data_IF_382576770999
#
_entry.id   IF_382576770999
#
_cell.length_a   1.000
_cell.length_b   1.000
_cell.length_c   1.000
_cell.angle_alpha   90.00
_cell.angle_beta   90.00
_cell.angle_gamma   90.00
#
_symmetry.space_group_name_H-M   'P 1'
#
loop_
_entity.id
_entity.type
_entity.pdbx_description
1 polymer ?
#
# COMPACT_ATOMS: atom_id res chain seq x y z
N UNK A 1 67.04 -50.37 -14.29
CA UNK A 1 67.26 -49.74 -13.37
C UNK A 1 66.28 -48.16 -14.27
N UNK A 2 64.83 -48.65 -13.82
CA UNK A 2 63.70 -47.37 -14.12
C UNK A 2 63.81 -46.38 -13.62
N UNK A 3 63.93 -45.13 -14.06
CA UNK A 3 63.64 -43.41 -13.08
C UNK A 3 62.18 -43.65 -12.96
N UNK A 4 61.99 -43.22 -11.89
CA UNK A 4 61.12 -42.59 -11.12
C UNK A 4 60.14 -41.58 -12.21
N UNK A 5 58.68 -41.65 -12.56
CA UNK A 5 57.76 -40.70 -12.67
C UNK A 5 57.71 -39.36 -12.35
N UNK A 6 57.90 -38.32 -12.68
CA UNK A 6 57.54 -37.03 -12.14
C UNK A 6 56.29 -36.76 -11.44
N UNK A 7 55.55 -36.19 -10.13
CA UNK A 7 54.40 -36.21 -10.41
C UNK A 7 53.98 -35.08 -11.08
N UNK A 8 52.83 -35.23 -11.40
CA UNK A 8 51.78 -34.64 -12.11
C UNK A 8 51.57 -33.27 -11.40
N UNK A 9 51.98 -32.03 -11.39
CA UNK A 9 51.73 -30.83 -10.60
C UNK A 9 50.35 -30.55 -11.39
N UNK A 10 49.25 -31.05 -10.31
CA UNK A 10 47.81 -30.44 -10.00
C UNK A 10 48.08 -28.51 -10.62
N UNK A 11 47.13 -28.11 -11.61
CA UNK A 11 46.78 -26.78 -11.45
C UNK A 11 46.42 -26.15 -10.33
N UNK A 12 46.99 -25.43 -9.62
CA UNK A 12 46.51 -24.20 -8.74
C UNK A 12 44.84 -24.00 -9.66
N UNK A 13 43.68 -24.66 -8.55
CA UNK A 13 42.57 -24.79 -8.51
C UNK A 13 42.43 -22.79 -8.05
N UNK A 14 42.41 -21.64 -9.26
CA UNK A 14 42.48 -20.51 -8.82
C UNK A 14 40.85 -20.44 -8.86
N UNK A 15 40.50 -19.79 -7.91
CA UNK A 15 39.21 -19.35 -7.25
C UNK A 15 38.20 -18.91 -8.51
N UNK A 16 37.19 -19.76 -8.65
CA UNK A 16 36.10 -19.15 -9.37
C UNK A 16 35.45 -17.90 -9.08
N UNK A 17 36.00 -16.68 -10.33
CA UNK A 17 35.82 -15.61 -10.68
C UNK A 17 34.56 -15.31 -11.32
N UNK A 18 33.68 -14.13 -11.10
CA UNK A 18 32.69 -13.51 -12.10
C UNK A 18 33.41 -12.55 -13.14
N UNK A 19 34.22 -11.80 -12.77
CA UNK A 19 35.35 -11.59 -13.44
C UNK A 19 36.18 -12.15 -14.73
N UNK A 20 35.90 -13.53 -14.72
CA UNK A 20 36.26 -14.17 -15.60
C UNK A 20 35.59 -15.09 -16.76
N UNK A 21 34.44 -15.00 -16.13
CA UNK A 21 33.22 -15.46 -17.02
C UNK A 21 33.07 -14.51 -18.48
N UNK A 22 32.78 -15.77 -19.63
CA UNK A 22 32.56 -15.47 -20.86
C UNK A 22 31.13 -14.73 -20.59
N UNK A 23 30.93 -13.49 -21.65
CA UNK A 23 29.51 -12.79 -21.84
C UNK A 23 28.44 -13.75 -22.37
N UNK A 24 28.38 -14.77 -22.18
CA UNK A 24 27.62 -15.51 -23.20
C UNK A 24 26.95 -16.71 -21.25
N UNK A 25 27.82 -16.72 -20.85
CA UNK A 25 26.99 -17.28 -19.50
C UNK A 25 27.06 -16.16 -18.42
N UNK A 26 27.87 -14.72 -18.41
CA UNK A 26 27.31 -13.93 -17.41
C UNK A 26 26.05 -13.19 -17.92
N UNK A 27 25.90 -12.76 -19.16
CA UNK A 27 24.62 -12.62 -19.56
C UNK A 27 23.18 -13.23 -19.53
N UNK A 28 22.86 -14.79 -19.28
CA UNK A 28 22.04 -14.77 -18.47
C UNK A 28 21.65 -15.26 -17.08
N UNK A 29 22.79 -15.16 -16.35
CA UNK A 29 22.87 -14.92 -15.02
C UNK A 29 22.56 -13.83 -14.25
N UNK A 30 23.20 -12.43 -14.71
CA UNK A 30 23.03 -10.89 -14.89
C UNK A 30 21.60 -10.99 -14.84
N UNK A 31 20.75 -11.56 -16.06
CA UNK A 31 19.48 -10.89 -16.51
C UNK A 31 18.48 -12.05 -15.80
N UNK A 32 19.26 -12.69 -14.77
CA UNK A 32 18.31 -13.74 -14.15
C UNK A 32 18.30 -13.05 -12.21
N UNK A 33 19.11 -12.37 -12.00
CA UNK A 33 18.86 -11.24 -11.04
C UNK A 33 17.52 -10.81 -10.35
N UNK A 34 17.20 -11.15 -8.81
CA UNK A 34 16.02 -10.59 -8.92
C UNK A 34 15.43 -9.35 -8.55
N UNK A 35 16.38 -8.56 -9.03
CA UNK A 35 15.81 -7.02 -8.53
C UNK A 35 16.82 -6.05 -9.16
N UNK A 36 16.60 -4.92 -9.87
CA UNK A 36 17.69 -3.82 -10.50
C UNK A 36 18.51 -3.19 -9.37
N UNK A 37 18.35 -3.01 -8.22
CA UNK A 37 19.27 -2.51 -6.91
C UNK A 37 20.47 -3.55 -7.26
N UNK A 38 20.36 -5.06 -7.39
CA UNK A 38 20.71 -6.08 -7.35
C UNK A 38 21.95 -5.71 -8.27
N UNK A 39 21.35 -6.02 -9.20
CA UNK A 39 22.47 -5.25 -10.23
C UNK A 39 22.94 -4.45 -10.46
N UNK A 40 22.94 -3.05 -9.83
CA UNK A 40 23.43 -1.82 -9.27
C UNK A 40 24.65 -2.29 -8.40
N UNK A 41 24.68 -2.97 -7.31
CA UNK A 41 25.85 -3.59 -6.75
C UNK A 41 26.62 -4.55 -7.50
N UNK A 42 25.91 -5.22 -8.01
CA UNK A 42 26.92 -5.91 -9.18
C UNK A 42 27.56 -5.10 -10.12
N UNK A 43 27.06 -4.33 -10.81
CA UNK A 43 27.96 -3.21 -11.87
C UNK A 43 29.00 -2.71 -11.16
N UNK A 44 28.72 -2.20 -9.55
CA UNK A 44 29.82 -1.66 -9.07
C UNK A 44 30.83 -2.37 -8.56
N UNK A 45 30.37 -3.50 -8.28
CA UNK A 45 31.22 -4.82 -7.62
C UNK A 45 32.07 -4.62 -9.01
N UNK A 46 31.41 -4.98 -10.03
CA UNK A 46 32.14 -6.13 -11.29
C UNK A 46 32.73 -5.34 -12.18
N UNK A 47 33.44 -4.91 -12.76
CA UNK A 47 33.96 -3.89 -14.35
C UNK A 47 33.08 -5.39 -15.61
N UNK A 48 33.55 -6.35 -15.04
CA UNK A 48 32.89 -6.96 -16.36
C UNK A 48 31.75 -7.16 -16.53
N UNK A 49 30.74 -7.29 -15.47
CA UNK A 49 29.45 -7.13 -15.54
C UNK A 49 28.92 -5.44 -16.03
N UNK A 50 29.40 -4.04 -15.97
CA UNK A 50 29.62 -3.11 -15.92
C UNK A 50 29.70 -2.97 -17.80
N UNK A 51 30.60 -3.93 -18.12
CA UNK A 51 31.28 -3.67 -19.47
C UNK A 51 29.95 -4.48 -20.26
N UNK A 52 29.21 -5.83 -19.99
CA UNK A 52 28.51 -6.44 -20.39
C UNK A 52 27.17 -5.82 -20.39
N UNK A 53 26.75 -5.34 -19.24
CA UNK A 53 25.02 -3.89 -18.76
C UNK A 53 25.21 -3.16 -20.21
N UNK A 54 26.53 -2.28 -20.78
CA UNK A 54 26.56 -1.25 -21.40
C UNK A 54 26.14 -1.75 -22.68
N UNK A 55 26.70 -3.33 -23.15
CA UNK A 55 26.50 -3.46 -24.33
C UNK A 55 24.86 -4.38 -24.64
N UNK A 56 24.13 -5.29 -23.34
CA UNK A 56 22.93 -5.47 -23.35
C UNK A 56 22.23 -5.01 -22.28
N UNK A 57 22.10 -3.63 -22.27
CA UNK A 57 21.52 -3.18 -21.36
C UNK A 57 19.85 -3.29 -20.97
N UNK A 58 19.25 -2.87 -22.55
CA UNK A 58 17.96 -3.51 -22.34
C UNK A 58 17.38 -4.61 -22.48
N UNK A 59 18.38 -5.84 -22.89
CA UNK A 59 17.92 -7.28 -22.66
C UNK A 59 18.34 -8.09 -21.22
N UNK A 60 19.20 -6.92 -20.20
CA UNK A 60 19.73 -6.98 -18.67
C UNK A 60 18.60 -6.94 -17.74
N UNK A 61 17.85 -5.73 -18.54
CA UNK A 61 16.85 -4.98 -17.68
C UNK A 61 15.24 -5.54 -17.42
N UNK A 62 15.61 -6.18 -18.62
CA UNK A 62 13.79 -6.38 -19.60
C UNK A 62 13.82 -7.72 -18.57
N UNK A 63 15.20 -8.71 -18.97
CA UNK A 63 15.30 -9.61 -18.39
C UNK A 63 14.86 -10.07 -16.82
N UNK A 64 15.44 -8.95 -16.08
CA UNK A 64 15.30 -9.02 -14.48
C UNK A 64 13.82 -8.44 -14.37
N UNK A 65 13.17 -7.03 -14.98
CA UNK A 65 11.92 -7.02 -14.49
C UNK A 65 10.87 -8.05 -14.82
N UNK A 66 10.90 -8.62 -16.18
CA UNK A 66 10.07 -9.88 -16.52
C UNK A 66 10.34 -11.23 -16.61
N UNK A 67 11.96 -11.55 -15.76
CA UNK A 67 11.88 -12.60 -15.06
C UNK A 67 11.02 -13.46 -13.97
N UNK A 68 11.73 -15.00 -13.82
CA UNK A 68 10.87 -15.40 -12.83
C UNK A 68 11.14 -14.93 -11.31
N UNK A 69 12.50 -14.55 -11.47
CA UNK A 69 13.09 -14.59 -9.96
C UNK A 69 13.34 -12.99 -9.48
N UNK A 70 11.88 -12.64 -10.73
CA UNK A 70 11.48 -10.52 -10.23
C UNK A 70 10.99 -10.67 -8.81
N UNK A 71 11.42 -10.31 -7.89
CA UNK A 71 11.00 -9.55 -7.12
C UNK A 71 10.19 -8.45 -7.06
N UNK A 72 10.34 -7.96 -7.85
CA UNK A 72 9.09 -6.66 -8.47
C UNK A 72 7.99 -7.07 -8.88
N UNK A 73 6.53 -7.02 -8.09
CA UNK A 73 5.25 -6.84 -8.71
C UNK A 73 5.09 -6.49 -9.81
N UNK A 74 4.26 -7.01 -10.71
CA UNK A 74 3.66 -6.68 -12.03
C UNK A 74 3.65 -5.06 -12.36
N UNK A 75 2.60 -3.86 -11.15
CA UNK A 75 2.43 -2.59 -11.46
C UNK A 75 3.42 -1.97 -11.21
N UNK A 76 4.80 -2.30 -10.09
CA UNK A 76 6.12 -2.00 -9.53
C UNK A 76 6.98 -1.89 -10.99
N UNK A 77 7.02 -2.91 -11.86
CA UNK A 77 7.58 -3.46 -13.27
C UNK A 77 7.20 -2.25 -14.05
N UNK A 78 6.15 -1.93 -13.92
CA UNK A 78 5.46 -1.17 -14.77
C UNK A 78 5.62 0.53 -14.58
N UNK A 79 5.80 0.54 -13.83
CA UNK A 79 6.50 1.81 -12.61
C UNK A 79 8.07 2.36 -13.59
N UNK A 80 8.36 1.17 -13.14
CA UNK A 80 10.05 1.10 -13.71
C UNK A 80 10.28 1.97 -15.38
N UNK A 81 9.51 1.17 -15.86
CA UNK A 81 9.17 1.15 -17.46
C UNK A 81 8.98 2.90 -17.80
N UNK A 82 7.85 3.34 -17.21
CA UNK A 82 7.19 4.19 -17.18
C UNK A 82 8.29 5.55 -16.71
N UNK A 83 9.21 5.04 -15.76
CA UNK A 83 10.41 6.56 -15.80
C UNK A 83 11.53 6.12 -16.64
N UNK A 84 11.64 4.79 -17.12
CA UNK A 84 12.70 4.30 -18.63
C UNK A 84 12.25 5.53 -19.88
N UNK A 85 10.69 5.33 -20.00
CA UNK A 85 9.89 5.88 -20.90
C UNK A 85 10.59 7.85 -20.78
N UNK A 86 9.96 7.94 -19.70
CA UNK A 86 9.98 9.27 -19.16
C UNK A 86 11.33 9.68 -19.63
N UNK A 87 12.36 9.58 -19.34
CA UNK A 87 13.69 9.79 -19.05
C UNK A 87 14.18 9.83 -20.57
N UNK A 88 13.27 8.95 -21.29
CA UNK A 88 13.97 8.56 -22.52
C UNK A 88 12.67 9.73 -23.31
N UNK A 89 12.03 10.48 -23.31
CA UNK A 89 11.30 11.21 -23.68
C UNK A 89 9.70 10.45 -24.96
N UNK A 90 9.73 9.25 -24.28
CA UNK A 90 8.95 8.68 -24.95
C UNK A 90 7.73 7.24 -24.79
N UNK A 91 7.35 8.47 -23.56
CA UNK A 91 6.07 8.48 -23.19
C UNK A 91 4.93 7.71 -24.16
N UNK A 92 4.21 7.07 -23.98
CA UNK A 92 2.80 6.86 -25.02
C UNK A 92 1.30 7.92 -24.14
N UNK A 93 1.51 8.37 -23.29
CA UNK A 93 0.70 9.02 -22.50
C UNK A 93 0.29 10.72 -24.07
N UNK A 94 -1.19 10.93 -24.32
CA UNK A 94 -1.42 11.73 -24.60
C UNK A 94 -1.71 13.05 -24.26
N UNK A 95 -2.09 13.16 -23.16
CA UNK A 95 -2.94 13.81 -21.78
C UNK A 95 -2.10 13.31 -20.60
N UNK A 96 -3.28 14.23 -19.42
CA UNK A 96 -3.42 14.02 -18.24
C UNK A 96 -4.22 13.02 -17.72
N UNK A 97 -4.95 12.63 -18.71
CA UNK A 97 -6.00 11.80 -18.62
C UNK A 97 -5.64 10.20 -18.80
N UNK A 98 -4.54 10.02 -20.07
CA UNK A 98 -4.10 8.96 -20.10
C UNK A 98 -3.45 8.33 -19.13
N UNK A 99 -2.31 9.29 -18.83
CA UNK A 99 -1.40 8.91 -17.78
C UNK A 99 -2.34 8.78 -15.93
N UNK A 100 -3.08 9.52 -16.12
CA UNK A 100 -3.71 9.38 -14.83
C UNK A 100 -4.64 8.41 -14.24
N UNK A 101 -5.83 8.57 -15.18
CA UNK A 101 -6.64 8.03 -15.30
C UNK A 101 -6.26 6.19 -15.93
N UNK A 102 -5.72 6.51 -16.84
CA UNK A 102 -5.89 5.10 -17.98
C UNK A 102 -4.66 4.39 -17.83
N UNK A 103 -3.20 4.74 -16.82
CA UNK A 103 -2.27 4.26 -16.54
C UNK A 103 -1.97 4.48 -15.12
N UNK A 104 -1.88 5.65 -14.26
CA UNK A 104 -1.48 5.19 -13.62
C UNK A 104 -2.86 4.84 -12.17
N UNK A 105 -4.09 5.03 -12.17
CA UNK A 105 -5.28 4.30 -11.46
C UNK A 105 -5.17 3.17 -12.14
N UNK A 106 -4.87 2.88 -12.63
CA UNK A 106 -5.33 1.11 -13.47
C UNK A 106 -4.25 0.14 -12.73
N UNK A 107 -2.93 0.72 -12.47
CA UNK A 107 -1.70 -0.20 -11.62
C UNK A 107 -2.64 -0.57 -10.21
N UNK A 108 -3.65 0.70 -9.86
CA UNK A 108 -3.94 0.40 -8.44
C UNK A 108 -4.93 -0.12 -7.99
N UNK A 109 -6.32 -0.38 -9.02
CA UNK A 109 -7.18 -1.23 -9.23
C UNK A 109 -8.03 -1.36 -10.91
N UNK A 110 -7.19 -2.82 -10.42
CA UNK A 110 -7.68 -3.78 -12.04
C UNK A 110 -9.08 -3.69 -12.20
N UNK A 111 -10.36 -3.74 -11.36
CA UNK A 111 -11.38 -4.21 -11.49
C UNK A 111 -12.09 -2.57 -12.15
N UNK A 112 -11.40 -1.60 -12.65
CA UNK A 112 -12.01 -0.89 -13.77
C UNK A 112 -11.60 -0.74 -15.08
N UNK A 113 -10.50 -1.83 -15.17
CA UNK A 113 -10.37 -2.45 -16.50
C UNK A 113 -11.44 -3.03 -17.61
N UNK A 114 -12.86 -2.55 -16.82
CA UNK A 114 -14.02 -3.28 -17.47
C UNK A 114 -14.61 -2.78 -18.07
N UNK A 115 -14.48 -0.96 -17.94
CA UNK A 115 -15.20 0.37 -18.23
C UNK A 115 -14.09 1.15 -19.09
N UNK A 116 -12.96 1.13 -18.90
CA UNK A 116 -11.88 2.33 -19.69
C UNK A 116 -10.80 1.16 -20.09
N UNK A 117 -10.61 1.98 -21.65
CA UNK A 117 -9.23 1.11 -22.09
C UNK A 117 -7.80 1.57 -21.31
N UNK A 118 -7.18 0.61 -20.42
CA UNK A 118 -6.30 1.03 -19.47
C UNK A 118 -5.04 1.21 -20.75
N UNK A 119 -3.90 1.79 -20.02
CA UNK A 119 -2.59 1.91 -20.97
C UNK A 119 -1.79 0.66 -19.82
N UNK A 120 -1.31 0.19 -20.90
CA UNK A 120 -0.37 -0.84 -19.52
C UNK A 120 1.07 -0.66 -20.67
N UNK A 121 2.46 -0.69 -19.69
CA UNK A 121 3.69 -0.74 -20.14
C UNK A 121 4.37 -1.93 -19.69
N UNK A 122 4.34 -2.90 -21.06
CA UNK A 122 4.74 -4.31 -21.07
C UNK A 122 5.50 -4.81 -21.40
N UNK A 123 6.64 -5.71 -21.41
CA UNK A 123 7.72 -5.80 -21.82
C UNK A 123 8.55 -5.32 -23.18
N UNK A 124 7.69 -5.23 -24.26
CA UNK A 124 7.49 -5.05 -25.24
C UNK A 124 8.20 -3.63 -25.18
N UNK A 125 7.42 -2.84 -24.31
CA UNK A 125 7.71 -1.24 -24.63
C UNK A 125 8.78 -0.71 -24.86
N UNK A 126 9.83 -1.11 -24.24
CA UNK A 126 11.29 -1.03 -23.84
C UNK A 126 12.03 -1.61 -25.17
N UNK A 127 11.67 -2.60 -25.90
CA UNK A 127 12.25 -2.73 -27.10
C UNK A 127 11.91 -1.84 -28.52
N UNK A 128 10.87 -1.63 -28.16
CA UNK A 128 10.17 -0.21 -29.17
C UNK A 128 10.97 0.61 -29.00
N UNK A 129 11.12 1.41 -28.02
CA UNK A 129 11.27 3.26 -27.64
C UNK A 129 12.80 2.47 -27.90
N UNK A 130 14.06 1.56 -27.74
CA UNK A 130 14.81 1.33 -28.16
C UNK A 130 15.86 2.84 -26.40
N UNK A 131 15.51 2.64 -25.28
CA UNK A 131 15.81 3.60 -24.55
C UNK A 131 17.54 3.85 -24.51
N UNK A 132 18.50 4.88 -24.62
CA UNK A 132 19.96 5.28 -24.54
C UNK A 132 20.29 3.92 -23.28
N UNK A 133 21.63 3.45 -22.91
CA UNK A 133 22.27 3.09 -22.44
C UNK A 133 22.39 3.68 -21.35
N UNK A 134 22.45 4.99 -21.18
CA UNK A 134 23.05 6.12 -20.33
C UNK A 134 21.43 6.10 -19.34
N UNK A 135 20.24 6.13 -19.96
CA UNK A 135 18.49 6.44 -19.12
C UNK A 135 18.60 4.98 -18.62
N UNK A 136 18.97 3.79 -19.08
CA UNK A 136 19.17 2.04 -18.48
C UNK A 136 19.92 2.19 -17.36
N UNK A 137 21.14 2.74 -17.20
CA UNK A 137 21.89 2.59 -16.44
C UNK A 137 21.53 3.86 -15.46
N UNK A 138 20.70 4.89 -15.17
CA UNK A 138 20.50 5.78 -14.35
C UNK A 138 19.11 5.33 -14.01
N UNK A 139 18.37 4.69 -14.63
CA UNK A 139 17.17 3.88 -13.37
C UNK A 139 17.80 2.53 -12.65
N UNK A 140 18.78 2.01 -13.35
CA UNK A 140 19.07 1.09 -12.06
C UNK A 140 19.31 1.45 -11.40
N UNK A 141 20.13 2.97 -11.20
CA UNK A 141 20.98 3.79 -10.11
C UNK A 141 19.62 3.99 -9.37
N UNK A 142 18.57 4.53 -9.99
CA UNK A 142 17.31 4.71 -9.10
C UNK A 142 16.66 3.91 -8.41
N UNK A 143 16.96 2.72 -8.71
CA UNK A 143 15.70 1.59 -7.97
C UNK A 143 16.56 1.10 -7.19
N UNK A 144 17.75 1.24 -6.71
CA UNK A 144 19.03 1.12 -5.92
C UNK A 144 18.61 2.02 -4.87
N UNK A 145 18.59 3.20 -4.90
CA UNK A 145 18.24 4.38 -4.36
C UNK A 145 17.03 4.02 -3.38
N UNK A 146 15.86 3.99 -4.52
CA UNK A 146 14.10 3.72 -4.20
C UNK A 146 14.38 2.67 -3.18
N UNK A 147 15.10 1.27 -3.51
CA UNK A 147 15.38 0.42 -2.76
C UNK A 147 15.70 1.07 -0.80
N UNK A 148 16.68 1.84 -0.87
CA UNK A 148 17.68 2.10 0.04
C UNK A 148 16.56 2.77 0.72
N UNK A 149 15.80 3.64 0.37
CA UNK A 149 14.60 4.84 0.58
C UNK A 149 13.49 4.25 1.42
N UNK A 150 13.28 3.23 0.55
CA UNK A 150 11.88 2.33 0.67
C UNK A 150 12.43 1.60 2.51
N UNK A 151 13.37 0.87 2.61
CA UNK A 151 13.73 0.18 3.88
C UNK A 151 14.12 1.16 4.54
N UNK A 152 14.67 2.83 4.72
CA UNK A 152 14.93 3.35 5.00
C UNK A 152 13.56 3.81 5.75
N UNK A 153 12.52 4.08 5.19
CA UNK A 153 11.35 4.26 5.60
C UNK A 153 10.69 3.59 6.62
N UNK A 154 10.46 2.50 6.57
CA UNK A 154 9.82 1.30 7.29
C UNK A 154 10.74 1.01 8.43
N UNK A 155 12.44 1.14 8.42
CA UNK A 155 13.01 1.18 9.46
C UNK A 155 12.56 2.13 10.53
N UNK A 156 12.35 3.76 10.19
CA UNK A 156 12.00 4.97 10.78
C UNK A 156 10.67 4.36 11.70
N UNK A 157 9.69 3.65 10.40
CA UNK A 157 8.07 3.35 10.89
C UNK A 157 8.18 2.43 11.91
N UNK A 158 9.31 1.37 11.91
CA UNK A 158 9.26 0.33 13.05
C UNK A 158 10.02 0.90 14.29
N UNK A 159 10.58 1.69 14.27
CA UNK A 159 10.94 2.40 15.36
C UNK A 159 10.35 3.24 16.31
N UNK A 160 9.32 4.22 15.78
CA UNK A 160 8.26 4.06 16.62
C UNK A 160 7.26 3.49 16.82
N UNK A 161 7.25 2.54 16.00
CA UNK A 161 6.44 1.33 16.51
C UNK A 161 6.09 0.48 17.81
N UNK A 162 7.89 0.64 17.85
CA UNK A 162 8.57 0.11 19.13
C UNK A 162 8.21 0.47 20.15
N UNK A 163 8.24 2.08 20.03
CA UNK A 163 7.40 2.82 21.34
C UNK A 163 6.27 3.13 21.59
N UNK A 164 5.56 2.54 20.77
CA UNK A 164 3.86 2.46 20.92
C UNK A 164 3.38 1.87 22.13
N UNK A 165 2.78 2.36 23.04
CA UNK A 165 1.93 1.97 23.93
C UNK A 165 0.31 1.46 23.81
N UNK A 166 0.24 0.84 23.12
CA UNK A 166 -1.41 0.43 22.99
C UNK A 166 -2.22 0.00 24.47
N UNK A 167 -3.40 0.13 24.23
CA UNK A 167 -4.09 0.07 25.13
C UNK A 167 -5.51 -0.92 25.13
N UNK A 168 -5.50 -1.52 25.68
CA UNK A 168 -6.86 -2.54 25.78
C UNK A 168 -7.87 -2.67 26.89
N UNK A 169 -9.44 -2.76 26.51
CA UNK A 169 -10.13 -2.67 27.25
C UNK A 169 -9.93 -3.46 28.72
N UNK A 170 -10.10 -3.10 29.94
CA UNK A 170 -10.52 -4.32 30.70
C UNK A 170 -11.58 -4.94 30.62
N UNK A 171 -12.72 -4.78 30.05
CA UNK A 171 -13.99 -5.33 29.73
C UNK A 171 -13.69 -5.74 28.19
N UNK A 172 -13.56 -6.55 27.62
CA UNK A 172 -13.71 -7.07 26.00
C UNK A 172 -15.32 -6.30 25.55
N UNK A 173 -16.27 -6.75 26.59
CA UNK A 173 -17.53 -6.10 25.64
C UNK A 173 -17.91 -4.54 25.81
N UNK A 174 -17.24 -3.88 26.02
CA UNK A 174 -17.60 -2.58 25.71
C UNK A 174 -17.82 -2.23 24.53
N UNK A 175 -18.78 -1.00 24.59
CA UNK A 175 -19.93 -0.57 23.68
C UNK A 175 -20.00 0.64 23.29
N UNK A 176 -19.60 1.21 21.91
CA UNK A 176 -19.37 2.76 21.78
C UNK A 176 -20.91 3.31 21.37
N UNK A 177 -22.05 2.19 20.76
CA UNK A 177 -23.20 1.99 20.45
C UNK A 177 -24.38 2.09 21.77
N UNK A 178 -25.92 3.08 22.23
CA UNK A 178 -26.15 2.71 22.84
C UNK A 178 -27.26 1.79 22.33
N UNK A 179 -27.85 0.50 23.00
CA UNK A 179 -29.10 -0.20 22.85
C UNK A 179 -30.01 1.34 22.60
N UNK A 180 -30.89 1.24 21.81
CA UNK A 180 -31.91 2.11 21.06
C UNK A 180 -33.01 2.38 22.16
N UNK A 181 -32.55 1.52 23.32
CA UNK A 181 -34.02 1.26 24.22
C UNK A 181 -33.90 2.53 25.57
N UNK A 182 -33.08 3.20 25.96
CA UNK A 182 -33.38 3.95 26.65
C UNK A 182 -32.54 5.40 27.06
N UNK A 183 -34.00 6.37 26.72
CA UNK A 183 -33.69 7.87 26.64
C UNK A 183 -32.81 8.63 27.24
N UNK A 184 -33.08 7.87 28.84
CA UNK A 184 -32.61 8.90 29.89
C UNK A 184 -30.85 9.36 30.49
N UNK A 185 -30.08 8.30 29.04
CA UNK A 185 -28.76 8.88 29.87
C UNK A 185 -27.86 8.52 28.33
N UNK A 186 -28.08 9.03 27.42
CA UNK A 186 -27.74 8.38 26.31
C UNK A 186 -26.38 9.38 26.43
N UNK A 187 -25.02 8.71 26.48
CA UNK A 187 -23.70 9.04 26.59
C UNK A 187 -23.23 8.84 24.95
N UNK A 188 -22.70 10.31 24.92
CA UNK A 188 -22.42 9.82 23.32
C UNK A 188 -20.83 9.44 22.92
N UNK A 189 -20.89 8.47 21.91
CA UNK A 189 -19.00 7.78 21.91
C UNK A 189 -17.93 8.42 22.40
N UNK A 190 -17.61 9.63 22.05
CA UNK A 190 -16.27 10.64 22.36
C UNK A 190 -16.22 10.68 23.90
N UNK A 191 -17.78 10.65 24.76
CA UNK A 191 -17.50 11.03 26.29
C UNK A 191 -17.47 9.58 27.23
N UNK A 192 -17.83 8.35 26.61
CA UNK A 192 -17.35 7.35 26.88
C UNK A 192 -16.30 6.86 27.27
N UNK A 193 -15.89 6.76 29.10
CA UNK A 193 -14.33 6.57 29.25
C UNK A 193 -14.38 4.62 29.46
N UNK A 194 -13.23 4.14 29.44
CA UNK A 194 -13.21 2.61 29.67
C UNK A 194 -11.81 2.68 30.39
N UNK A 195 -11.77 1.85 31.67
CA UNK A 195 -10.39 1.75 32.00
C UNK A 195 -9.74 0.64 30.97
N UNK A 196 -8.15 1.16 31.15
CA UNK A 196 -7.47 -0.40 30.05
C UNK A 196 -6.41 -0.40 30.80
N UNK A 197 -5.88 -1.72 30.07
CA UNK A 197 -4.31 -1.96 30.04
C UNK A 197 -3.68 -1.98 28.89
N UNK A 198 -2.18 -1.99 29.25
CA UNK A 198 -1.39 -2.55 28.07
C UNK A 198 -1.67 -3.29 27.60
N UNK A 199 -1.67 -3.26 25.99
CA UNK A 199 -1.90 -4.67 25.32
C UNK A 199 -0.51 -5.44 25.59
N UNK A 200 -0.72 -6.44 25.06
CA UNK A 200 0.49 -7.63 24.57
C UNK A 200 1.29 -7.22 23.31
N UNK A 201 2.30 -6.77 23.04
CA UNK A 201 2.72 -6.56 21.28
C UNK A 201 3.56 -7.59 21.26
N UNK A 202 3.52 -8.02 20.54
CA UNK A 202 4.97 -8.75 19.95
C UNK A 202 5.34 -8.04 18.40
N UNK A 203 7.26 -8.03 18.86
CA UNK A 203 7.74 -7.59 17.35
C UNK A 203 7.26 -8.48 16.51
N UNK A 204 7.08 -8.01 15.80
CA UNK A 204 6.90 -9.03 14.01
C UNK A 204 8.38 -9.28 13.03
N UNK A 205 9.08 -8.07 13.46
CA UNK A 205 10.41 -8.67 13.24
C UNK A 205 10.55 -7.72 11.91
N UNK A 206 11.39 -7.94 10.85
CA UNK A 206 11.53 -7.06 9.63
C UNK A 206 10.14 -6.61 8.65
N UNK A 207 9.72 -6.11 8.23
CA UNK A 207 8.89 -6.18 6.47
C UNK A 207 8.57 -7.38 6.21
N UNK A 208 7.49 -7.38 6.01
CA UNK A 208 6.90 -8.67 5.27
C UNK A 208 7.28 -8.13 3.47
N UNK A 209 7.27 -9.09 2.77
CA UNK A 209 7.33 -8.54 0.79
C UNK A 209 6.56 -7.38 0.50
N UNK A 210 5.29 -7.84 1.45
CA UNK A 210 4.31 -7.06 0.97
C UNK A 210 3.89 -5.49 1.25
N UNK A 211 4.48 -5.60 2.79
CA UNK A 211 5.08 -4.10 3.42
C UNK A 211 5.77 -3.22 2.80
N UNK A 212 6.89 -4.08 2.16
CA UNK A 212 8.32 -3.48 1.70
C UNK A 212 7.75 -3.12 0.31
N UNK A 213 7.20 -4.21 -0.61
CA UNK A 213 6.85 -3.43 -2.01
C UNK A 213 5.36 -2.46 -1.70
N UNK A 214 4.97 -2.49 -1.05
CA UNK A 214 3.70 -1.08 -0.88
C UNK A 214 4.73 0.08 -0.70
N UNK A 215 5.86 0.36 0.27
CA UNK A 215 6.56 1.48 0.46
C UNK A 215 7.60 1.58 -1.12
N UNK A 216 8.13 0.71 -1.72
CA UNK A 216 8.93 1.27 -3.15
C UNK A 216 7.91 1.77 -4.14
N UNK A 217 6.49 0.89 -4.16
CA UNK A 217 5.45 1.35 -5.09
C UNK A 217 5.41 2.97 -4.79
N UNK A 218 5.08 3.04 -3.70
CA UNK A 218 4.55 4.54 -3.55
C UNK A 218 5.78 5.54 -3.71
N UNK A 219 7.17 5.24 -3.17
CA UNK A 219 8.23 6.02 -3.65
C UNK A 219 8.29 5.81 -5.40
N UNK A 220 7.94 4.52 -5.88
CA UNK A 220 8.43 4.91 -7.69
C UNK A 220 7.11 5.92 -7.87
N UNK A 221 6.09 5.98 -7.59
CA UNK A 221 4.69 7.09 -8.18
C UNK A 221 5.34 8.27 -8.35
N UNK A 222 5.82 8.46 -6.57
CA UNK A 222 6.40 10.08 -6.68
C UNK A 222 7.63 10.32 -7.34
N UNK A 223 8.52 9.43 -7.59
CA UNK A 223 9.53 9.21 -8.75
C UNK A 223 8.59 9.23 -10.07
N UNK A 224 8.06 8.39 -10.38
CA UNK A 224 7.57 8.86 -11.64
C UNK A 224 6.80 10.30 -11.94
N UNK A 225 5.76 11.19 -11.04
CA UNK A 225 4.87 11.91 -10.98
C UNK A 225 6.20 13.22 -10.86
N UNK A 226 7.38 13.00 -10.47
CA UNK A 226 8.49 13.80 -10.80
C UNK A 226 9.04 14.08 -11.54
N UNK A 227 9.16 12.62 -12.99
CA UNK A 227 9.53 12.45 -13.81
C UNK A 227 8.87 13.74 -14.98
N UNK A 228 7.58 13.15 -14.90
CA UNK A 228 6.29 14.09 -15.60
C UNK A 228 6.44 15.56 -15.37
N UNK A 229 6.13 15.98 -13.73
CA UNK A 229 6.20 17.38 -14.04
C UNK A 229 8.00 18.05 -14.61
N UNK A 230 8.92 17.69 -14.63
CA UNK A 230 10.04 17.97 -15.25
C UNK A 230 10.47 17.71 -16.53
N UNK A 231 9.67 16.99 -17.20
CA UNK A 231 9.28 16.97 -18.90
C UNK A 231 8.21 17.94 -19.07
N UNK A 232 7.29 18.06 -18.29
CA UNK A 232 6.09 19.48 -18.30
C UNK A 232 6.80 20.72 -18.31
N UNK A 233 8.51 21.20 -17.49
CA UNK A 233 8.82 22.33 -17.52
C UNK A 233 9.45 22.33 -19.27
N UNK A 234 9.70 21.87 -19.87
CA UNK A 234 9.48 22.06 -21.20
C UNK A 234 8.83 21.45 -22.00
N UNK A 235 7.83 22.26 -22.68
CA UNK A 235 6.74 21.84 -24.03
C UNK A 235 7.11 21.49 -24.72
N UNK A 236 8.62 21.60 -25.65
CA UNK A 236 8.89 20.12 -26.32
C UNK A 236 9.05 19.13 -26.32
N UNK A 237 9.10 18.73 -25.15
CA UNK A 237 9.39 17.55 -24.53
C UNK A 237 7.42 16.79 -23.99
N UNK A 238 6.34 17.78 -24.21
CA UNK A 238 4.76 17.31 -23.79
C UNK A 238 4.47 17.58 -25.09
N UNK A 239 4.77 16.97 -26.02
CA UNK A 239 4.13 16.54 -27.64
C UNK A 239 2.48 16.24 -27.48
N UNK A 240 1.93 17.36 -27.63
CA UNK A 240 0.53 17.28 -28.25
C UNK A 240 -0.47 17.42 -26.58
N UNK A 241 0.49 17.37 -25.41
CA UNK A 241 -0.76 18.11 -24.29
C UNK A 241 -1.09 19.31 -23.97
N UNK A 242 -2.33 19.44 -23.69
CA UNK A 242 -2.94 20.69 -23.70
C UNK A 242 -2.73 21.65 -22.51
N UNK A 243 -2.37 22.61 -22.63
CA UNK A 243 -1.49 23.14 -21.54
C UNK A 243 -2.23 23.63 -19.96
N UNK A 244 -3.80 23.75 -20.06
CA UNK A 244 -4.78 23.32 -19.16
C UNK A 244 -4.10 21.61 -18.06
N UNK A 245 -3.42 20.77 -18.44
CA UNK A 245 -3.39 19.03 -18.46
C UNK A 245 -1.79 19.53 -17.70
N UNK A 246 -1.43 20.65 -18.69
CA UNK A 246 0.74 20.56 -17.83
C UNK A 246 0.43 21.47 -16.29
N UNK A 247 -0.37 22.15 -16.36
CA UNK A 247 -0.80 23.33 -15.48
C UNK A 247 -1.36 22.42 -14.08
N UNK A 248 -2.65 21.78 -14.76
CA UNK A 248 -3.05 20.73 -13.82
C UNK A 248 -2.39 19.74 -13.29
N UNK A 249 -1.28 19.24 -13.95
CA UNK A 249 0.15 18.27 -13.18
C UNK A 249 0.79 18.96 -12.68
N UNK A 250 1.37 19.79 -12.51
CA UNK A 250 2.10 21.52 -12.19
C UNK A 250 1.56 21.23 -10.52
N UNK A 251 0.64 21.75 -10.93
CA UNK A 251 -0.94 21.88 -9.30
C UNK A 251 -1.18 21.00 -8.43
N UNK A 252 -1.69 20.03 -9.11
CA UNK A 252 -1.77 18.75 -8.61
C UNK A 252 -1.11 18.29 -7.57
N UNK A 253 -1.66 17.82 -5.94
CA UNK A 253 -0.99 17.44 -4.41
C UNK A 253 -1.14 16.03 -5.50
N UNK A 254 0.19 15.42 -4.74
CA UNK A 254 -0.14 13.81 -4.85
C UNK A 254 -0.92 12.72 -4.46
N UNK A 255 -1.41 13.89 -3.15
CA UNK A 255 -2.25 12.80 -2.24
C UNK A 255 -3.47 13.11 -2.81
N UNK A 256 -4.01 13.95 -3.61
CA UNK A 256 -5.51 14.03 -4.68
C UNK A 256 -5.25 13.90 -6.18
N UNK A 257 -4.05 12.97 -6.12
CA UNK A 257 -3.38 12.27 -7.67
C UNK A 257 -4.73 10.98 -7.70
N UNK A 258 -4.85 10.59 -6.51
CA UNK A 258 -5.54 8.94 -7.08
C UNK A 258 -7.01 9.29 -6.89
N UNK A 259 -7.68 10.50 -6.17
CA UNK A 259 -9.01 10.70 -5.60
C UNK A 259 -9.98 10.38 -6.61
N UNK A 260 -9.80 10.41 -8.53
CA UNK A 260 -10.93 10.67 -8.90
C UNK A 260 -11.71 9.49 -8.93
N UNK A 261 -11.45 8.49 -8.60
CA UNK A 261 -12.61 7.06 -8.37
C UNK A 261 -12.70 6.76 -6.91
N UNK A 262 -12.46 6.99 -5.96
CA UNK A 262 -12.23 6.21 -4.52
C UNK A 262 -12.48 7.40 -3.54
N UNK A 263 -12.70 6.58 -2.27
CA UNK A 263 -12.88 7.29 -0.89
C UNK A 263 -11.47 7.94 -0.36
N UNK A 264 -11.44 9.12 0.75
CA UNK A 264 -10.36 9.65 1.05
C UNK A 264 -9.15 9.06 1.63
N UNK A 265 -9.11 7.95 1.58
CA UNK A 265 -7.89 6.95 2.20
C UNK A 265 -7.43 6.59 0.86
N UNK A 266 -7.86 6.80 -0.31
CA UNK A 266 -6.52 6.40 -1.06
C UNK A 266 -5.01 7.76 -1.01
N UNK A 267 -4.10 6.54 -1.50
CA UNK A 267 -3.39 7.24 -1.62
C UNK A 267 -2.14 7.73 -0.16
N UNK A 268 -2.56 7.01 1.10
CA UNK A 268 -1.93 7.14 2.05
C UNK A 268 -0.30 6.62 2.30
N UNK A 269 -0.32 5.31 1.40
CA UNK A 269 1.03 4.62 1.21
C UNK A 269 2.15 6.00 0.62
N UNK A 270 1.37 6.82 -0.24
CA UNK A 270 2.31 7.44 -1.30
C UNK A 270 2.58 8.87 0.01
N UNK A 271 1.47 9.67 0.60
CA UNK A 271 1.09 10.64 1.43
C UNK A 271 2.54 10.24 2.79
N UNK A 272 2.51 8.87 3.06
CA UNK A 272 3.32 8.79 4.36
C UNK A 272 4.70 8.44 3.89
N UNK A 273 5.10 7.57 2.79
CA UNK A 273 5.92 8.15 1.78
C UNK A 273 7.20 9.39 1.84
N UNK A 274 6.10 10.12 1.52
CA UNK A 274 6.38 11.65 0.93
C UNK A 274 6.78 12.05 1.98
N UNK A 275 5.83 11.93 3.33
CA UNK A 275 6.53 13.29 4.83
C UNK A 275 7.86 12.49 5.24
N UNK A 276 7.82 11.02 5.03
CA UNK A 276 9.45 10.25 5.45
C UNK A 276 10.06 10.98 4.77
N UNK A 277 10.06 11.41 3.22
CA UNK A 277 10.60 11.63 2.30
C UNK A 277 11.42 13.39 2.49
N UNK A 278 10.67 13.87 3.10
CA UNK A 278 10.55 15.51 3.37
C UNK A 278 11.69 15.73 4.79
N UNK A 279 11.77 14.48 6.06
CA UNK A 279 12.76 14.36 6.80
C UNK A 279 13.89 14.51 6.53
N UNK A 280 14.13 13.99 4.95
CA UNK A 280 15.60 13.75 4.76
C UNK A 280 16.31 14.58 4.17
N UNK A 281 15.56 16.09 4.41
CA UNK A 281 16.19 17.19 3.59
C UNK A 281 15.90 17.72 2.21
N UNK A 282 16.63 18.45 1.51
CA UNK A 282 16.59 18.94 0.10
C UNK A 282 16.62 17.53 -0.94
N UNK A 283 16.28 17.66 -2.23
CA UNK A 283 16.52 16.92 -3.32
C UNK A 283 17.83 17.14 -3.89
N UNK A 284 18.95 16.02 -3.61
CA UNK A 284 19.62 16.33 -4.51
C UNK A 284 19.38 16.45 -5.80
N UNK A 285 19.99 17.52 -6.56
CA UNK A 285 19.74 17.64 -8.15
C UNK A 285 20.80 16.68 -8.53
N UNK A 286 20.76 15.57 -8.30
CA UNK A 286 21.67 14.95 -9.26
C UNK A 286 21.33 14.32 -10.41
N UNK A 287 21.72 13.96 -11.81
CA UNK A 287 21.32 13.36 -13.13
C UNK A 287 20.69 12.27 -12.82
N UNK A 288 21.17 11.37 -11.69
CA UNK A 288 20.53 9.69 -11.49
C UNK A 288 19.81 9.83 -10.55
N UNK A 289 19.42 10.76 -9.88
CA UNK A 289 18.82 10.53 -8.31
C UNK A 289 18.05 12.12 -7.86
N UNK A 290 17.18 11.98 -7.78
CA UNK A 290 16.31 12.86 -8.26
C UNK A 290 14.82 12.94 -6.51
N UNK A 291 15.26 12.17 -5.43
CA UNK A 291 14.90 11.78 -4.57
C UNK A 291 15.66 12.11 -3.41
N UNK A 292 15.81 12.96 -2.54
CA UNK A 292 16.99 12.81 -1.08
C UNK A 292 17.59 11.42 -0.87
N UNK A 293 19.07 11.76 -0.57
CA UNK A 293 19.55 10.62 -0.25
C UNK A 293 19.22 10.06 0.72
N UNK A 294 19.03 8.67 0.79
CA UNK A 294 19.01 7.98 1.50
C UNK A 294 20.05 8.08 2.99
N UNK A 295 19.61 7.27 3.93
CA UNK A 295 20.61 7.45 4.99
C UNK A 295 21.20 6.02 4.93
N UNK A 296 22.73 6.49 5.50
CA UNK A 296 23.87 5.41 5.53
C UNK A 296 23.33 4.08 5.85
N UNK A 297 23.51 2.67 4.72
CA UNK A 297 23.51 1.52 5.34
C UNK A 297 23.54 1.07 6.73
N UNK A 298 22.70 0.40 7.55
CA UNK A 298 23.16 -0.06 8.93
C UNK A 298 22.20 -1.32 8.99
N UNK A 299 22.68 -2.16 9.44
CA UNK A 299 21.89 -3.41 10.11
C UNK A 299 20.27 -3.20 9.95
N UNK A 300 20.25 -2.12 10.85
CA UNK A 300 17.89 -1.99 11.01
C UNK A 300 17.84 -1.09 9.77
N UNK A 301 18.73 -0.87 9.15
CA UNK A 301 18.17 0.15 7.45
C UNK A 301 17.92 -0.14 6.25
N UNK A 302 18.69 -1.20 6.31
CA UNK A 302 18.58 -2.12 5.43
C UNK A 302 18.90 -3.61 5.60
N UNK A 303 18.36 -4.83 4.85
CA UNK A 303 17.81 -6.01 4.94
C UNK A 303 17.59 -7.08 3.70
N UNK A 304 17.16 -7.75 3.66
CA UNK A 304 17.28 -8.64 2.20
C UNK A 304 15.53 -8.58 1.70
N UNK A 305 15.55 -8.74 0.89
CA UNK A 305 14.01 -8.26 0.71
C UNK A 305 13.55 -9.86 0.81
N UNK A 306 12.50 -9.84 1.25
CA UNK A 306 11.66 -11.23 1.43
C UNK A 306 11.37 -11.80 0.13
N UNK A 307 11.55 -12.99 -0.41
CA UNK A 307 10.73 -13.84 -1.18
C UNK A 307 9.11 -13.15 -1.09
N UNK A 308 8.16 -13.41 -2.49
CA UNK A 308 6.65 -13.24 -2.09
C UNK A 308 6.44 -14.29 -1.70
N UNK A 309 5.44 -14.71 -0.78
CA UNK A 309 4.70 -15.31 -0.33
C UNK A 309 3.22 -15.73 -1.72
N UNK A 310 3.28 -16.77 -2.66
CA UNK A 310 2.53 -16.59 -3.53
C UNK A 310 1.11 -17.37 -3.13
N UNK A 311 0.10 -16.49 -3.47
CA UNK A 311 -1.37 -17.08 -3.18
C UNK A 311 -1.88 -18.48 -3.60
N UNK A 312 -2.00 -19.33 -2.37
CA UNK A 312 -2.36 -21.04 -2.75
C UNK A 312 -4.05 -20.88 -2.43
N UNK A 313 -4.30 -20.75 -3.78
CA UNK A 313 -6.19 -20.56 -3.79
C UNK A 313 -6.60 -22.51 -4.03
N UNK A 314 -6.93 -22.92 -2.99
CA UNK A 314 -7.53 -24.15 -3.37
C UNK A 314 -8.92 -24.11 -3.58
N UNK A 315 -9.80 -24.84 -4.39
CA UNK A 315 -11.15 -24.72 -4.44
C UNK A 315 -11.65 -26.42 -3.37
N UNK A 316 -12.15 -25.88 -2.22
CA UNK A 316 -13.25 -26.88 -1.67
C UNK A 316 -14.65 -27.06 -1.75
N UNK A 317 -15.31 -28.17 -1.89
CA UNK A 317 -16.34 -28.61 -1.86
C UNK A 317 -17.27 -27.89 -0.52
N UNK A 318 -18.01 -27.05 -0.88
CA UNK A 318 -18.45 -26.43 0.64
C UNK A 318 -20.25 -26.31 0.78
N UNK A 319 -21.09 -26.92 -0.46
CA UNK A 319 -22.08 -27.33 -1.12
C UNK A 319 -22.54 -27.99 -1.83
N UNK A 320 -23.47 -28.24 -2.07
CA UNK A 320 -24.50 -29.00 -3.33
C UNK A 320 -25.49 -28.18 -3.62
N UNK A 321 -25.87 -28.04 -4.88
CA UNK A 321 -27.31 -28.02 -5.69
C UNK A 321 -27.92 -28.75 -5.67
N UNK A 322 -28.88 -29.60 -5.23
CA UNK A 322 -29.74 -30.54 -5.56
C UNK A 322 -31.53 -30.36 -5.82
N UNK A 323 -32.39 -30.25 -6.75
CA UNK A 323 -33.51 -30.47 -6.76
C UNK A 323 -33.84 -28.13 -6.91
N UNK A 324 -32.73 -28.09 -6.72
CA UNK A 324 -32.68 -26.14 -7.25
C UNK A 324 -31.96 -25.90 -5.99
N UNK A 325 -32.03 -26.48 -4.58
CA UNK A 325 -31.68 -25.85 -3.89
C UNK A 325 -30.63 -26.21 -3.17
N UNK A 326 -29.91 -24.84 -2.59
CA UNK A 326 -28.51 -25.10 -1.94
C UNK A 326 -28.41 -25.54 -0.53
N UNK A 327 -27.60 -26.85 -0.55
CA UNK A 327 -27.33 -27.30 0.91
C UNK A 327 -25.90 -27.24 1.17
N UNK A 328 -25.59 -26.77 2.25
CA UNK A 328 -24.26 -26.68 2.79
C UNK A 328 -23.75 -28.16 3.34
N UNK A 329 -22.53 -28.63 2.62
CA UNK A 329 -22.36 -29.92 3.18
C UNK A 329 -20.81 -29.64 4.10
N UNK A 330 -21.02 -30.75 4.70
CA UNK A 330 -20.24 -30.39 6.54
C UNK A 330 -19.54 -30.96 6.21
N UNK A 331 -18.03 -31.18 6.63
CA UNK A 331 -16.84 -31.69 6.67
C UNK A 331 -17.07 -33.92 6.99
N UNK A 332 -16.86 -34.23 6.07
CA UNK A 332 -16.61 -35.70 5.98
C UNK A 332 -18.12 -36.31 5.26
N UNK A 333 -18.85 -35.52 4.78
CA UNK A 333 -20.04 -35.84 4.60
C UNK A 333 -19.96 -35.82 2.64
N UNK A 334 -20.23 -37.33 1.86
CA UNK A 334 -20.29 -37.32 0.62
C UNK A 334 -21.62 -36.67 0.22
N UNK A 335 -20.99 -36.86 -1.15
CA UNK A 335 -22.01 -35.68 -2.24
C UNK A 335 -23.20 -36.26 -2.27
N UNK A 336 -24.26 -36.68 -2.01
CA UNK A 336 -25.54 -37.14 -2.54
C UNK A 336 -25.70 -37.54 -3.89
N UNK A 337 -25.96 -38.45 -4.65
CA UNK A 337 -26.10 -39.00 -6.08
C UNK A 337 -27.13 -37.86 -6.59
N UNK A 338 -27.00 -37.55 -7.95
CA UNK A 338 -27.61 -36.56 -8.36
C UNK A 338 -26.86 -34.61 -7.93
N UNK A 339 -26.55 -34.72 -7.39
CA UNK A 339 -26.25 -33.47 -6.63
C UNK A 339 -25.03 -32.65 -7.71
N UNK A 340 -24.84 -31.61 -7.55
CA UNK A 340 -24.12 -30.45 -8.35
C UNK A 340 -23.64 -30.18 -6.92
N UNK A 341 -21.68 -29.90 -7.07
CA UNK A 341 -20.84 -29.23 -6.48
C UNK A 341 -20.86 -28.27 -6.07
N UNK A 342 -21.06 -27.50 -4.85
CA UNK A 342 -20.80 -25.76 -5.17
C UNK A 342 -19.22 -25.79 -4.63
N UNK A 343 -18.35 -25.37 -5.16
CA UNK A 343 -17.03 -25.22 -5.28
C UNK A 343 -16.92 -23.46 -4.53
N UNK A 344 -16.27 -23.30 -3.33
CA UNK A 344 -15.78 -22.19 -2.98
C UNK A 344 -13.75 -22.17 -2.73
N UNK A 345 -13.46 -21.10 -3.03
CA UNK A 345 -12.24 -20.34 -2.36
C UNK A 345 -11.96 -21.02 -0.84
N UNK A 346 -10.90 -21.36 -0.88
CA UNK A 346 -10.37 -21.56 0.09
C UNK A 346 -8.79 -21.48 0.58
N UNK A 347 -8.04 -20.14 0.85
CA UNK A 347 -7.25 -19.02 1.03
C UNK A 347 -6.58 -20.16 1.91
N UNK A 348 -5.16 -19.22 1.81
CA UNK A 348 -3.91 -19.87 2.91
C UNK A 348 -4.73 -19.11 4.16
N UNK A 349 -3.09 -19.56 5.49
CA UNK A 349 -4.03 -18.61 6.38
C UNK A 349 -2.73 -17.36 6.41
N UNK A 350 -1.92 -17.32 5.49
CA UNK A 350 -0.79 -15.90 4.79
C UNK A 350 -1.99 -14.88 3.88
N UNK A 351 -2.50 -15.54 2.67
CA UNK A 351 -3.73 -14.34 2.69
C UNK A 351 -5.00 -13.69 3.45
N UNK A 352 -5.15 -14.76 4.68
CA UNK A 352 -6.29 -14.44 5.55
C UNK A 352 -5.39 -12.78 6.71
N UNK A 353 -3.96 -13.33 6.44
CA UNK A 353 -3.49 -12.11 7.19
C UNK A 353 -2.79 -11.09 6.06
N UNK A 354 -2.87 -11.01 4.78
CA UNK A 354 -2.79 -10.01 3.56
C UNK A 354 -1.19 -10.29 3.62
N UNK A 355 -0.35 -11.21 3.92
CA UNK A 355 0.89 -11.74 3.39
C UNK A 355 1.11 -12.29 2.29
N UNK A 356 0.26 -12.61 1.23
CA UNK A 356 0.18 -13.05 -0.43
C UNK A 356 0.97 -11.87 -0.67
N UNK A 357 1.51 -12.21 -2.55
CA UNK A 357 1.74 -10.95 -3.53
C UNK A 357 -0.31 -10.38 -3.65
N UNK A 358 -1.03 -11.22 -3.79
CA UNK A 358 -2.32 -10.53 -4.00
C UNK A 358 -2.64 -9.65 -3.22
N UNK A 359 -2.83 -9.79 -2.00
CA UNK A 359 -2.47 -8.44 -0.80
C UNK A 359 -2.01 -7.36 -1.15
N UNK A 360 -1.06 -7.29 -2.09
CA UNK A 360 -1.04 -5.85 -2.43
C UNK A 360 -1.50 -5.31 -3.60
N UNK A 361 -2.71 -5.64 -4.29
CA UNK A 361 -3.23 -5.30 -5.16
C UNK A 361 -4.58 -4.26 -4.14
N UNK A 362 -4.84 -4.57 -3.03
CA UNK A 362 -5.52 -4.04 -1.98
C UNK A 362 -5.00 -2.93 -1.32
N UNK A 363 -5.38 -2.11 -0.26
CA UNK A 363 -5.10 -1.06 0.70
C UNK A 363 -4.71 -1.98 1.83
N UNK A 364 -4.14 -1.45 2.38
CA UNK A 364 -3.40 -1.73 3.56
C UNK A 364 -4.20 -2.11 4.37
N UNK A 365 -4.11 -3.21 5.42
CA UNK A 365 -5.26 -3.39 6.54
C UNK A 365 -5.14 -2.16 7.69
N UNK A 366 -3.98 -1.07 7.38
CA UNK A 366 -3.97 -0.54 8.48
C UNK A 366 -4.88 0.72 8.11
N UNK A 367 -4.58 0.73 6.56
CA UNK A 367 -5.60 2.03 6.21
C UNK A 367 -7.15 1.59 6.18
N UNK A 368 -7.03 0.71 5.50
CA UNK A 368 -9.00 -0.21 5.42
C UNK A 368 -9.35 0.01 7.23
N UNK A 369 -8.75 -0.45 8.17
CA UNK A 369 -9.35 -0.72 9.33
C UNK A 369 -9.81 0.84 9.95
N UNK A 370 -8.75 1.51 9.81
CA UNK A 370 -8.76 2.63 10.04
C UNK A 370 -10.04 3.57 9.40
N UNK A 371 -10.28 3.31 8.03
CA UNK A 371 -11.54 3.48 7.18
C UNK A 371 -13.09 3.27 8.09
N UNK A 372 -12.86 1.75 8.12
CA UNK A 372 -13.88 1.01 8.88
C UNK A 372 -14.15 1.69 10.64
N UNK A 373 -13.15 2.00 11.32
CA UNK A 373 -13.18 3.04 12.41
C UNK A 373 -13.46 4.05 12.81
N UNK A 374 -13.42 4.99 11.55
CA UNK A 374 -13.33 6.12 11.31
C UNK A 374 -14.45 6.78 10.62
N UNK A 375 -15.37 6.02 9.80
CA UNK A 375 -16.73 6.04 8.93
C UNK A 375 -17.78 6.72 10.04
N UNK A 376 -18.98 6.97 9.69
CA UNK A 376 -20.04 7.23 10.58
C UNK A 376 -21.00 6.49 10.16
N UNK A 377 -20.92 5.47 10.12
CA UNK A 377 -22.01 4.17 8.41
C UNK A 377 -22.93 4.31 9.76
N UNK A 378 -22.86 4.36 11.33
CA UNK A 378 -23.96 4.05 12.22
C UNK A 378 -24.17 5.84 13.24
N UNK A 379 -24.23 6.25 12.21
CA UNK A 379 -24.32 7.62 13.02
C UNK A 379 -23.62 8.85 13.81
N UNK A 380 -23.47 9.86 14.28
CA UNK A 380 -22.37 10.71 14.75
C UNK A 380 -21.76 10.39 16.02
N UNK A 381 -22.45 9.28 16.69
CA UNK A 381 -22.07 8.96 18.15
C UNK A 381 -21.65 7.63 18.20
N UNK A 382 -21.37 6.94 16.87
CA UNK A 382 -21.24 5.41 17.24
C UNK A 382 -19.59 5.38 17.17
N UNK A 383 -18.62 6.08 16.60
CA UNK A 383 -17.17 5.76 16.86
C UNK A 383 -17.00 6.81 17.41
N UNK A 384 -15.84 7.17 18.17
CA UNK A 384 -14.44 7.57 19.24
C UNK A 384 -13.70 8.31 18.56
N UNK A 385 -13.10 8.04 16.87
CA UNK A 385 -12.60 8.40 15.82
C UNK A 385 -13.02 9.15 14.94
N UNK A 386 -14.33 9.38 14.64
CA UNK A 386 -14.57 10.07 13.61
C UNK A 386 -13.74 11.44 13.77
N UNK A 387 -13.80 12.18 12.52
CA UNK A 387 -13.10 13.25 12.14
C UNK A 387 -11.27 13.06 12.22
N UNK A 388 -10.82 11.95 13.29
CA UNK A 388 -9.55 11.65 13.19
C UNK A 388 -8.55 11.63 11.92
N UNK A 389 -7.90 12.56 11.33
CA UNK A 389 -7.24 12.23 10.04
C UNK A 389 -6.27 10.81 10.07
N UNK A 390 -5.62 10.56 9.23
CA UNK A 390 -5.03 9.74 9.18
C UNK A 390 -3.48 9.74 9.51
N UNK A 391 -2.96 11.06 9.62
CA UNK A 391 -1.66 12.04 9.94
C UNK A 391 -0.84 11.35 11.07
N UNK A 392 -1.44 11.33 12.42
CA UNK A 392 -0.91 10.45 13.79
C UNK A 392 -0.51 9.32 12.86
N UNK A 393 -1.05 8.03 12.49
CA UNK A 393 -1.08 6.73 11.94
C UNK A 393 0.59 6.65 10.90
N UNK A 394 0.44 7.87 10.16
CA UNK A 394 1.60 7.56 8.76
C UNK A 394 3.14 7.47 9.49
N UNK A 395 3.52 8.39 10.38
CA UNK A 395 5.06 7.36 11.03
C UNK A 395 4.76 6.72 11.78
N UNK A 396 3.33 5.92 12.06
CA UNK A 396 3.87 3.97 12.38
C UNK A 396 3.74 3.38 11.32
N UNK A 397 3.76 3.66 10.47
CA UNK A 397 3.74 2.97 9.37
C UNK A 397 2.25 2.31 8.80
N UNK A 398 1.67 2.39 9.25
CA UNK A 398 0.34 1.92 9.47
C UNK A 398 -0.45 1.78 7.80
N UNK A 399 -0.02 2.92 6.72
CA UNK A 399 -0.26 2.63 5.53
C UNK A 399 0.76 1.36 4.91
N UNK A 400 1.31 1.12 5.52
CA UNK A 400 2.21 -0.46 4.84
C UNK A 400 2.07 -1.67 5.38
N UNK A 401 1.41 -1.52 6.75
CA UNK A 401 1.45 -2.99 7.01
C UNK A 401 0.63 -3.69 6.84
N UNK A 402 0.66 -5.14 6.78
CA UNK A 402 -0.59 -6.42 6.64
C UNK A 402 -1.03 -6.61 8.08
N UNK A 403 -2.33 -7.47 8.25
CA UNK A 403 -3.08 -7.32 8.80
C UNK A 403 -2.27 -8.19 9.95
N UNK A 404 -1.46 -9.12 9.69
CA UNK A 404 -0.84 -9.39 10.76
C UNK A 404 0.31 -8.66 11.53
N UNK A 405 1.29 -7.92 11.15
CA UNK A 405 1.75 -6.91 11.91
C UNK A 405 1.02 -5.86 12.61
N UNK A 406 -0.47 -5.48 12.17
CA UNK A 406 -1.26 -4.89 12.91
C UNK A 406 -2.57 -5.80 14.03
N UNK A 407 -2.08 -7.00 14.15
CA UNK A 407 -2.55 -7.86 15.07
C UNK A 407 -1.07 -7.84 15.88
N UNK A 408 -0.11 -8.13 15.67
CA UNK A 408 0.91 -8.47 16.82
C UNK A 408 1.14 -6.92 17.14
N UNK A 409 0.98 -6.35 16.93
CA UNK A 409 0.56 -4.25 17.65
C UNK A 409 -0.68 -4.87 18.81
N UNK A 410 -1.23 -5.38 18.55
CA UNK A 410 -2.76 -5.26 19.40
C UNK A 410 -3.70 -4.40 18.78
N UNK A 411 -3.72 -3.98 17.53
CA UNK A 411 -4.58 -3.26 16.90
C UNK A 411 -5.52 -3.58 15.77
N UNK A 412 -5.45 -5.43 15.56
CA UNK A 412 -6.23 -6.00 14.56
C UNK A 412 -6.71 -7.33 15.41
N UNK A 413 -7.88 -7.55 15.02
CA UNK A 413 -8.59 -8.82 15.51
C UNK A 413 -7.96 -9.62 14.94
N UNK A 414 -8.01 -11.01 15.24
CA UNK A 414 -7.38 -12.17 14.95
C UNK A 414 -8.41 -13.07 14.21
N UNK A 415 -9.52 -12.34 14.18
CA UNK A 415 -10.85 -12.92 13.30
C UNK A 415 -11.45 -11.61 12.50
N UNK A 416 -12.02 -12.01 11.50
CA UNK A 416 -12.70 -10.80 10.65
C UNK A 416 -14.33 -10.57 11.11
N UNK A 417 -14.64 -11.41 12.12
CA UNK A 417 -15.77 -11.07 12.49
C UNK A 417 -15.77 -10.77 14.63
N UNK A 418 -15.53 -9.69 14.16
CA UNK A 418 -15.74 -9.29 15.53
C UNK A 418 -15.98 -7.38 16.48
N UNK A 419 -15.75 -7.09 17.51
CA UNK A 419 -16.82 -6.05 18.25
C UNK A 419 -15.74 -5.18 17.70
N UNK A 420 -16.27 -4.31 16.81
CA UNK A 420 -14.85 -2.74 16.57
C UNK A 420 -15.10 -1.70 17.34
N UNK A 421 -16.13 -2.12 18.43
CA UNK A 421 -15.97 -1.17 19.82
C UNK A 421 -14.03 -1.17 20.89
N UNK A 422 -13.89 -2.42 20.70
CA UNK A 422 -12.89 -2.76 21.34
C UNK A 422 -11.73 -1.89 20.49
N UNK A 423 -11.52 -1.81 19.37
CA UNK A 423 -10.61 -1.52 18.56
C UNK A 423 -10.53 -0.13 18.52
N UNK A 424 -11.48 0.68 18.88
CA UNK A 424 -12.07 1.95 18.46
C UNK A 424 -11.47 2.51 19.58
N UNK A 425 -11.58 1.44 21.45
CA UNK A 425 -10.58 2.02 22.40
C UNK A 425 -8.99 1.87 21.72
N UNK A 426 -8.85 0.85 21.57
CA UNK A 426 -7.26 0.78 21.68
C UNK A 426 -6.38 2.03 20.12
N UNK A 427 -6.81 1.97 18.65
CA UNK A 427 -6.47 3.21 18.17
C UNK A 427 -6.56 4.38 18.69
N UNK A 428 -7.84 4.82 20.05
CA UNK A 428 -7.81 5.98 20.31
C UNK A 428 -6.69 6.07 21.40
N UNK A 429 -6.05 4.82 22.09
CA UNK A 429 -5.33 5.02 22.88
C UNK A 429 -3.45 5.53 22.34
N UNK A 430 -3.41 5.34 20.72
CA UNK A 430 -2.08 5.72 20.18
C UNK A 430 -2.09 7.20 19.67
N UNK A 431 -3.28 7.65 19.68
CA UNK A 431 -3.33 9.03 19.17
C UNK A 431 -2.92 10.17 20.32
N UNK A 432 -2.62 10.98 19.58
CA UNK A 432 -1.40 12.50 20.91
C UNK A 432 -2.47 13.17 21.40
N UNK A 433 -2.96 13.11 22.87
CA UNK A 433 -3.77 13.09 23.80
C UNK A 433 -4.51 14.83 23.54
N UNK A 434 -3.96 15.88 22.34
CA UNK A 434 -4.44 17.02 22.53
C UNK A 434 -5.17 16.61 20.90
N UNK A 435 -4.72 15.95 20.16
CA UNK A 435 -5.35 15.67 19.04
C UNK A 435 -6.79 14.98 19.63
N UNK A 436 -7.24 13.76 19.80
CA UNK A 436 -8.08 13.43 20.72
C UNK A 436 -8.64 14.48 21.35
N UNK A 437 -8.24 15.39 22.36
CA UNK A 437 -9.47 16.39 22.93
C UNK A 437 -9.78 17.57 21.85
N UNK A 438 -8.89 17.48 20.85
CA UNK A 438 -10.00 18.52 19.53
C UNK A 438 -10.85 18.09 19.01
N UNK A 439 -10.86 16.60 18.74
CA UNK A 439 -11.59 16.29 17.85
C UNK A 439 -12.98 15.68 18.99
N UNK A 440 -13.17 15.52 19.77
CA UNK A 440 -13.80 15.23 20.93
C UNK A 440 -14.55 16.70 21.43
N UNK A 441 -14.02 17.89 21.23
CA UNK A 441 -14.25 19.11 21.97
C UNK A 441 -15.53 19.25 20.06
N UNK A 442 -14.96 19.49 19.37
CA UNK A 442 -15.57 19.48 17.65
C UNK A 442 -16.79 18.90 17.41
N UNK A 443 -16.73 17.35 18.48
CA UNK A 443 -18.02 16.54 18.61
C UNK A 443 -19.23 16.62 19.50
N UNK A 444 -18.44 17.49 20.81
CA UNK A 444 -19.30 17.53 21.77
C UNK A 444 -20.11 19.25 21.12
N UNK A 445 -19.21 19.75 20.46
CA UNK A 445 -20.40 21.04 19.75
C UNK A 445 -20.81 20.75 18.90
N UNK A 446 -20.66 20.07 17.68
CA UNK A 446 -21.75 19.67 16.65
C UNK A 446 -22.82 18.62 17.37
N UNK A 447 -22.62 17.83 18.16
CA UNK A 447 -23.61 17.23 18.73
C UNK A 447 -24.53 18.12 19.67
N UNK A 448 -24.43 18.97 20.09
CA UNK A 448 -25.15 19.80 20.63
C UNK A 448 -25.98 21.36 20.06
N UNK A 449 -25.55 21.64 18.75
CA UNK A 449 -26.02 22.03 17.54
C UNK A 449 -26.84 21.02 17.06
N UNK A 450 -26.67 20.03 16.68
CA UNK A 450 -28.01 19.05 16.19
C UNK A 450 -28.85 19.06 17.45
N UNK A 451 -28.35 18.60 18.47
CA UNK A 451 -29.74 18.09 19.66
C UNK A 451 -30.64 20.27 19.90
N UNK A 452 -29.91 21.02 19.46
CA UNK A 452 -30.74 22.70 19.62
C UNK A 452 -31.87 22.35 18.48
N UNK A 453 -31.26 22.02 17.05
CA UNK A 453 -32.00 22.06 16.28
C UNK A 453 -32.87 21.14 15.99
N UNK A 454 -33.01 19.70 16.76
CA UNK A 454 -33.97 18.36 16.98
C UNK A 454 -35.05 19.09 17.78
N UNK A 455 -34.61 19.48 18.97
CA UNK A 455 -35.72 20.35 19.92
C UNK A 455 -35.81 21.81 19.70
N UNK A 456 -35.71 22.63 18.80
CA UNK A 456 -36.53 23.82 18.10
C UNK A 456 -37.11 22.78 17.03
N UNK A 457 -36.60 22.13 16.02
CA UNK A 457 -37.59 21.16 15.44
C UNK A 457 -39.26 21.32 16.32
N UNK A 458 -39.04 20.21 17.28
CA UNK A 458 -40.35 18.96 18.03
C UNK A 458 -41.27 20.16 18.69
N UNK A 459 -40.29 21.38 19.36
CA UNK A 459 -40.88 22.85 19.64
C UNK A 459 -41.89 23.09 18.87
N UNK A 460 -41.66 23.47 17.23
CA UNK A 460 -42.19 24.10 15.97
C UNK A 460 -43.53 23.20 15.83
N UNK A 461 -42.97 21.52 15.77
CA UNK A 461 -44.67 20.73 15.56
C UNK A 461 -45.18 20.67 16.60
N UNK A 462 -44.61 21.12 18.16
CA UNK A 462 -45.99 21.13 18.82
C UNK A 462 -46.57 22.25 19.01
N UNK A 463 -46.16 23.91 18.68
CA UNK A 463 -47.06 24.72 18.38
C UNK A 463 -47.69 24.75 17.35
N UNK A 464 -47.20 24.03 16.32
CA UNK A 464 -48.45 23.58 15.11
C UNK A 464 -49.54 22.99 15.53
N UNK A 465 -49.27 21.75 16.28
CA UNK A 465 -50.07 20.86 16.80
C UNK A 465 -51.34 21.42 17.82
N UNK A 466 -51.05 22.98 18.30
CA UNK A 466 -51.78 23.54 19.35
C UNK A 466 -52.00 24.78 18.66
N UNK A 467 -51.97 25.09 17.77
CA UNK A 467 -52.56 25.85 17.20
C UNK A 467 -53.68 25.39 15.67
N UNK A 468 -53.50 23.72 15.53
CA UNK A 468 -54.35 23.37 14.82
C UNK A 468 -56.17 22.84 15.49
N UNK A 469 -55.48 22.53 16.82
CA UNK A 469 -56.18 22.19 18.19
C UNK A 469 -57.44 23.22 18.34
N UNK A 470 -56.94 25.08 17.92
CA UNK A 470 -57.78 25.98 18.73
C UNK A 470 -57.94 26.40 17.36
N UNK A 471 -58.18 26.27 16.54
CA UNK A 471 -58.78 26.56 15.05
C UNK A 471 -60.22 25.75 14.97
N UNK A 472 -60.11 24.63 15.71
CA UNK A 472 -61.30 23.76 15.27
C UNK A 472 -62.21 24.21 16.29
N UNK A 473 -61.62 24.67 17.80
CA UNK A 473 -62.36 24.76 18.38
C UNK A 473 -62.98 26.21 18.33
N UNK A 474 -62.95 27.17 17.41
CA UNK A 474 -63.50 28.19 17.24
C UNK A 474 -64.75 28.23 16.12
N UNK A 475 -64.63 27.02 15.78
CA UNK A 475 -65.59 26.73 14.32
C UNK A 475 -66.93 26.07 15.00
N UNK A 476 -67.29 25.98 16.31
CA UNK A 476 -68.09 25.61 17.03
C UNK A 476 -69.16 26.25 17.70
#
# INVERSE_FOLDING_TARGET
MTQPAAPWHGWPNEPASIERLPPELLLPLVSSLPGLDTLWNLMRASPNTLRLFNCHANTITEGILSGPNSILPSNVQELVRGVILARSKSLPFKNLNDFQVRHMFGLFDPSMAKETELITLGPGTLSVSNPPVAVLRSVVATAYQISALSQACLASCLERTRALRVMHPIDPKICYTDDYDRPNKIVPAFDRKYPGTPAKMVDAGQPTWVEEMRAVRAIWVIQMVGEMRRLSSNKADMIDWPDKDIDRLNKLDLAKFFRVYRADYDGQEITSAEEYLKTLGEVTHDVYHRLPRPPPASPVTRWTTALPIPENTTWVVRGYVLNREFHRLHPGSSLPAGAKPWKAPKYSKDHSWGKTDTALNDRSYGVDFFRDLSTNEVGPQASPLYGVEFDSFRPLGFAFWDRWRMHLLGLAPKKLHFQLDFYYYAWESILPPEEVMSVKNAHREDWWRSMAKYNATLAAGRAQQRYSYHSDASDS
#
